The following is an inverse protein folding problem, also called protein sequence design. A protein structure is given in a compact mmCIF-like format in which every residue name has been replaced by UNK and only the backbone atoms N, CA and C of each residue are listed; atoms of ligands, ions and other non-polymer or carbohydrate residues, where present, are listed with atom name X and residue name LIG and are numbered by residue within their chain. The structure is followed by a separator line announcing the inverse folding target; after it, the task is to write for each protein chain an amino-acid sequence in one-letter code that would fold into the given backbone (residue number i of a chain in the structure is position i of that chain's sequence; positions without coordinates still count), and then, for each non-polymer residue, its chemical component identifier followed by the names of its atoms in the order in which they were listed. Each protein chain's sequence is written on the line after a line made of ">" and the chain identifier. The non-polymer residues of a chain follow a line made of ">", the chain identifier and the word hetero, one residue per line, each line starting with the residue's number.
data_IF_229168318413
#
_entry.id   IF_229168318413
#
_cell.length_a   1.000
_cell.length_b   1.000
_cell.length_c   1.000
_cell.angle_alpha   90.00
_cell.angle_beta   90.00
_cell.angle_gamma   90.00
#
_symmetry.space_group_name_H-M   'P 1'
#
loop_
_entity.id
_entity.type
_entity.pdbx_description
1 polymer ?
#
# COMPACT_ATOMS: atom_id res chain seq x y z
N UNK A 1 -3.89 -18.36 44.55
CA UNK A 1 -3.62 -18.76 42.90
C UNK A 1 -4.98 -19.03 42.09
N UNK A 2 -5.74 -19.82 42.32
CA UNK A 2 -6.90 -20.19 41.31
C UNK A 2 -7.57 -18.72 40.74
N UNK A 3 -7.91 -17.84 41.82
CA UNK A 3 -8.08 -16.01 41.67
C UNK A 3 -7.26 -15.30 40.11
N UNK A 4 -5.97 -15.33 40.78
CA UNK A 4 -4.89 -14.81 39.83
C UNK A 4 -4.96 -15.41 38.32
N UNK A 5 -4.92 -17.03 38.71
CA UNK A 5 -4.94 -17.27 36.82
C UNK A 5 -6.44 -17.00 36.33
N UNK A 6 -7.53 -17.26 36.90
CA UNK A 6 -8.56 -17.34 36.17
C UNK A 6 -8.76 -15.18 35.65
N UNK A 7 -8.36 -14.44 36.98
CA UNK A 7 -8.03 -13.48 35.46
C UNK A 7 -7.09 -13.06 34.71
N UNK A 8 -6.22 -13.52 35.11
CA UNK A 8 -5.40 -13.10 34.43
C UNK A 8 -5.95 -13.94 32.89
N UNK A 9 -6.02 -15.01 32.57
CA UNK A 9 -6.49 -15.78 31.53
C UNK A 9 -7.43 -15.17 30.73
N UNK A 10 -8.57 -14.81 31.56
CA UNK A 10 -9.59 -13.88 30.96
C UNK A 10 -9.54 -12.80 30.07
N UNK A 11 -8.20 -11.85 30.83
CA UNK A 11 -7.91 -10.80 30.64
C UNK A 11 -6.53 -10.89 29.38
N UNK A 12 -6.14 -12.00 29.06
CA UNK A 12 -5.15 -12.47 27.87
C UNK A 12 -6.39 -12.47 27.00
N UNK A 13 -7.41 -13.62 27.29
CA UNK A 13 -8.35 -13.89 26.18
C UNK A 13 -8.47 -12.87 25.38
N UNK A 14 -9.09 -11.85 26.00
CA UNK A 14 -9.62 -11.03 26.05
C UNK A 14 -9.36 -10.03 24.73
N UNK A 15 -8.14 -9.64 25.27
CA UNK A 15 -6.90 -8.93 24.58
C UNK A 15 -6.53 -9.44 23.18
N UNK A 16 -6.28 -11.09 23.11
CA UNK A 16 -6.19 -11.55 22.35
C UNK A 16 -7.42 -11.74 21.57
N UNK A 17 -8.43 -11.74 21.62
CA UNK A 17 -9.71 -11.36 21.01
C UNK A 17 -9.81 -9.95 20.09
N UNK A 18 -9.62 -8.73 20.85
CA UNK A 18 -9.41 -7.90 20.68
C UNK A 18 -8.70 -7.16 19.68
N UNK A 19 -6.92 -7.59 19.47
CA UNK A 19 -6.06 -7.08 19.14
C UNK A 19 -5.63 -8.16 18.28
N UNK A 20 -5.51 -9.23 18.23
CA UNK A 20 -5.00 -10.09 17.56
C UNK A 20 -5.90 -10.92 16.25
N UNK A 21 -7.15 -11.57 16.69
CA UNK A 21 -7.86 -12.42 15.87
C UNK A 21 -9.60 -11.95 16.63
N UNK A 22 -10.04 -11.76 15.92
CA UNK A 22 -11.70 -11.36 16.53
C UNK A 22 -11.92 -12.61 15.58
N UNK A 23 -12.54 -13.98 15.95
CA UNK A 23 -13.25 -14.89 15.20
C UNK A 23 -14.71 -14.09 15.34
N UNK A 24 -15.22 -13.45 15.52
CA UNK A 24 -17.02 -12.43 14.76
C UNK A 24 -16.92 -11.57 13.88
N UNK A 25 -15.70 -11.07 14.13
CA UNK A 25 -15.70 -10.31 12.86
C UNK A 25 -15.43 -11.02 11.59
N UNK A 26 -16.55 -10.86 10.64
CA UNK A 26 -16.42 -11.50 9.01
C UNK A 26 -15.85 -10.60 8.12
N UNK A 27 -14.37 -11.04 7.80
CA UNK A 27 -13.87 -10.70 6.78
C UNK A 27 -13.87 -11.31 5.13
N UNK A 28 -14.07 -10.63 4.45
CA UNK A 28 -14.33 -11.15 3.23
C UNK A 28 -12.34 -11.89 3.11
N UNK A 29 -12.31 -13.08 3.18
CA UNK A 29 -10.65 -13.21 2.40
C UNK A 29 -10.92 -13.58 0.83
N UNK A 30 -9.67 -13.36 0.04
CA UNK A 30 -9.68 -13.25 -1.15
C UNK A 30 -8.21 -13.97 -1.20
N UNK A 31 -8.65 -14.98 -2.11
CA UNK A 31 -7.57 -16.37 -2.68
C UNK A 31 -6.67 -15.24 -4.15
N UNK A 32 -5.08 -15.66 -3.43
CA UNK A 32 -4.17 -14.86 -4.12
C UNK A 32 -3.17 -15.90 -4.90
N UNK A 33 -2.92 -16.10 -5.91
CA UNK A 33 -2.24 -17.11 -6.88
C UNK A 33 -0.42 -17.22 -6.13
N UNK A 34 -0.08 -18.44 -5.79
CA UNK A 34 1.46 -18.41 -5.35
C UNK A 34 2.38 -17.96 -6.38
N UNK A 35 2.35 -18.25 -7.58
CA UNK A 35 2.77 -17.04 -8.55
C UNK A 35 2.93 -15.62 -8.64
N UNK A 36 1.05 -14.98 -8.31
CA UNK A 36 0.85 -13.95 -8.66
C UNK A 36 1.72 -12.98 -7.18
N UNK A 37 1.66 -13.80 -5.99
CA UNK A 37 2.52 -13.50 -4.70
C UNK A 37 4.10 -13.58 -4.94
N UNK A 38 4.59 -14.10 -5.55
CA UNK A 38 6.02 -14.55 -5.63
C UNK A 38 5.90 -13.21 -6.39
N UNK A 39 5.49 -12.79 -7.72
CA UNK A 39 5.42 -11.40 -8.56
C UNK A 39 5.56 -10.63 -7.85
N UNK A 40 4.18 -10.15 -6.82
CA UNK A 40 4.22 -9.20 -5.74
C UNK A 40 5.52 -8.63 -4.80
N UNK A 41 5.71 -10.35 -4.38
CA UNK A 41 7.13 -9.92 -3.64
C UNK A 41 8.48 -9.07 -3.98
N UNK A 42 8.45 -9.41 -5.86
CA UNK A 42 9.69 -9.00 -6.13
C UNK A 42 9.98 -7.57 -6.52
N UNK A 43 10.96 -7.17 -6.13
CA UNK A 43 10.71 -5.56 -6.62
C UNK A 43 11.07 -5.25 -7.69
N UNK A 44 11.88 -6.22 -9.08
CA UNK A 44 12.09 -5.78 -10.18
C UNK A 44 10.38 -5.42 -10.73
N UNK A 45 9.95 -6.59 -10.52
CA UNK A 45 8.86 -7.08 -10.62
C UNK A 45 7.82 -5.24 -10.40
N UNK A 46 8.31 -4.23 -9.68
CA UNK A 46 7.09 -3.22 -9.04
C UNK A 46 8.20 -1.92 -9.90
N UNK A 47 8.94 -2.14 -10.58
CA UNK A 47 9.30 -1.27 -11.68
C UNK A 47 9.00 -1.89 -12.73
N UNK A 48 8.71 -2.67 -13.43
CA UNK A 48 7.56 -2.92 -14.57
C UNK A 48 6.16 -2.05 -14.45
N UNK A 49 6.03 -3.05 -13.26
CA UNK A 49 4.35 -2.85 -12.57
C UNK A 49 3.91 -1.08 -12.81
N UNK A 50 5.00 -0.25 -12.74
CA UNK A 50 4.82 1.27 -12.94
C UNK A 50 4.47 1.53 -14.16
N UNK A 51 5.56 0.89 -14.94
CA UNK A 51 4.67 1.45 -16.52
C UNK A 51 3.61 0.90 -16.64
N UNK A 52 3.43 -0.70 -16.38
CA UNK A 52 2.00 -0.69 -17.06
C UNK A 52 0.78 -0.20 -16.39
N UNK A 53 1.09 0.76 -14.73
CA UNK A 53 0.51 1.29 -14.28
C UNK A 53 0.42 2.64 -14.85
N UNK A 54 1.13 3.41 -15.08
CA UNK A 54 1.08 4.27 -16.14
C UNK A 54 0.22 3.98 -17.42
N UNK A 55 0.60 3.45 -18.30
CA UNK A 55 -0.16 2.87 -19.53
C UNK A 55 -1.57 2.76 -19.11
N UNK A 56 -2.30 1.45 -18.29
CA UNK A 56 -3.34 1.36 -18.12
C UNK A 56 -4.16 2.08 -17.05
N UNK A 57 -3.46 2.88 -16.13
CA UNK A 57 -4.46 3.07 -14.94
C UNK A 57 -4.46 4.98 -14.68
N UNK A 58 -3.07 5.19 -15.22
CA UNK A 58 -3.14 7.16 -14.68
C UNK A 58 -3.82 7.88 -15.93
N UNK A 59 -5.02 6.94 -16.56
CA UNK A 59 -5.70 8.03 -17.60
C UNK A 59 -7.19 8.47 -16.47
N UNK A 60 -7.07 7.52 -15.32
CA UNK A 60 -8.11 7.42 -14.47
C UNK A 60 -8.02 7.73 -13.24
N UNK A 61 -6.72 7.32 -12.55
CA UNK A 61 -6.10 7.26 -11.14
C UNK A 61 -5.08 8.06 -11.07
N UNK A 62 -5.03 9.09 -10.05
CA UNK A 62 -3.84 9.51 -9.54
C UNK A 62 -2.99 8.38 -8.41
N UNK A 63 -1.77 8.72 -8.88
CA UNK A 63 -1.09 8.01 -7.41
C UNK A 63 -0.02 8.89 -7.09
N UNK A 64 -0.85 9.87 -5.97
CA UNK A 64 0.36 11.04 -5.80
C UNK A 64 2.01 10.98 -5.00
N UNK A 65 1.59 9.57 -4.21
CA UNK A 65 2.22 9.50 -3.81
C UNK A 65 3.99 9.22 -3.97
N UNK A 66 4.20 8.64 -5.39
CA UNK A 66 4.91 8.41 -6.33
C UNK A 66 5.08 9.40 -7.66
N UNK A 67 4.44 10.98 -7.09
CA UNK A 67 3.79 11.85 -8.49
C UNK A 67 3.40 11.16 -9.70
N UNK A 68 2.14 10.31 -9.31
CA UNK A 68 1.95 10.13 -10.86
C UNK A 68 0.14 11.00 -10.85
N UNK A 69 -0.28 11.58 -11.57
CA UNK A 69 -1.77 12.09 -11.66
C UNK A 69 -1.96 11.63 -12.87
N UNK A 70 -3.66 12.09 -13.42
CA UNK A 70 -4.19 11.83 -14.43
C UNK A 70 -3.29 12.21 -15.79
N UNK A 71 -3.42 11.73 -16.19
CA UNK A 71 -2.55 12.20 -17.74
C UNK A 71 -2.90 13.16 -18.65
N UNK A 72 -4.32 13.26 -18.59
CA UNK A 72 -4.85 14.68 -18.97
C UNK A 72 -4.36 16.17 -18.09
N UNK A 73 -3.88 15.72 -17.29
CA UNK A 73 -3.45 16.60 -15.90
C UNK A 73 -2.23 16.98 -16.51
N UNK A 74 -1.13 16.13 -16.66
CA UNK A 74 0.12 16.22 -16.65
C UNK A 74 0.54 16.69 -18.66
N UNK A 75 -0.43 16.09 -19.12
CA UNK A 75 -0.38 16.74 -20.64
C UNK A 75 -0.59 18.83 -20.68
N UNK A 76 -0.83 19.06 -19.63
CA UNK A 76 -1.26 20.58 -19.26
C UNK A 76 0.30 21.03 -19.32
N UNK A 77 0.18 22.55 -20.59
CA UNK A 77 1.17 23.43 -20.26
C UNK A 77 1.99 23.63 -18.88
N UNK A 78 1.05 24.35 -18.25
CA UNK A 78 0.98 24.51 -16.88
C UNK A 78 1.47 23.58 -15.73
N UNK A 79 0.93 22.41 -15.78
CA UNK A 79 1.48 21.00 -14.64
C UNK A 79 2.96 21.21 -14.63
N UNK A 80 4.12 21.28 -15.64
CA UNK A 80 5.27 21.24 -14.95
C UNK A 80 5.94 22.42 -14.30
N UNK A 81 5.29 23.62 -14.06
CA UNK A 81 5.45 24.63 -13.74
C UNK A 81 4.96 24.20 -11.94
N UNK A 82 3.95 24.08 -12.01
CA UNK A 82 3.36 23.27 -11.01
C UNK A 82 3.73 22.36 -9.94
N UNK A 83 4.07 21.67 -10.54
CA UNK A 83 4.40 20.55 -9.65
C UNK A 83 6.09 20.77 -9.30
N UNK A 84 7.06 21.66 -10.01
CA UNK A 84 8.44 22.34 -9.63
C UNK A 84 8.21 22.59 -8.88
N UNK A 85 7.11 24.28 -8.82
CA UNK A 85 6.89 24.85 -7.51
C UNK A 85 6.04 24.72 -6.36
N UNK A 86 5.34 23.82 -6.59
CA UNK A 86 4.56 23.46 -5.29
C UNK A 86 4.42 21.94 -4.54
N UNK A 87 5.23 21.42 -5.77
CA UNK A 87 5.47 19.77 -5.47
C UNK A 87 6.51 19.43 -4.73
N UNK A 88 6.66 18.34 -3.63
CA UNK A 88 7.90 18.13 -2.62
C UNK A 88 8.57 17.36 -3.40
N UNK A 89 9.58 17.10 -4.20
CA UNK A 89 10.56 16.08 -4.73
C UNK A 89 10.36 14.59 -3.90
N UNK A 90 9.85 13.62 -5.19
CA UNK A 90 9.94 12.10 -4.76
C UNK A 90 11.54 11.85 -4.79
N UNK A 91 12.03 11.35 -3.82
CA UNK A 91 13.50 11.03 -4.49
C UNK A 91 13.45 9.12 -3.99
N UNK A 92 14.03 8.48 -4.99
CA UNK A 92 14.68 7.77 -5.03
C UNK A 92 16.03 7.20 -4.51
N UNK A 93 16.38 6.61 -3.79
CA UNK A 93 17.91 6.43 -3.30
C UNK A 93 18.19 4.69 -4.02
N UNK A 94 18.86 5.18 -5.40
CA UNK A 94 19.92 3.98 -5.91
C UNK A 94 21.37 4.23 -5.49
N UNK A 95 21.76 3.23 -4.47
CA UNK A 95 22.47 3.20 -3.39
C UNK A 95 23.16 4.81 -3.73
N UNK A 96 24.15 4.91 -3.43
CA UNK A 96 24.93 6.62 -3.30
C UNK A 96 23.75 7.54 -4.15
N UNK A 97 23.46 7.08 -5.28
CA UNK A 97 22.82 7.99 -6.36
C UNK A 97 21.25 8.58 -5.89
N UNK A 98 21.13 10.32 -6.08
CA UNK A 98 20.01 10.21 -5.41
C UNK A 98 19.18 10.65 -7.11
N UNK A 99 18.15 10.42 -7.79
CA UNK A 99 17.53 10.51 -8.14
C UNK A 99 15.52 11.10 -7.98
N UNK A 100 14.96 12.30 -8.77
CA UNK A 100 13.99 12.24 -8.53
C UNK A 100 13.19 11.59 -9.20
N UNK A 101 11.91 10.81 -9.00
CA UNK A 101 11.13 10.03 -9.94
C UNK A 101 10.26 10.79 -10.08
N UNK A 102 9.37 11.76 -9.44
CA UNK A 102 8.80 12.66 -9.40
C UNK A 102 8.30 13.61 -8.32
N UNK A 103 7.04 14.57 -8.43
CA UNK A 103 7.02 15.36 -7.63
C UNK A 103 5.38 14.86 -6.40
N UNK A 104 5.55 15.08 -5.02
CA UNK A 104 4.45 15.21 -4.23
C UNK A 104 3.59 16.86 -4.55
N UNK A 105 2.61 16.94 -4.52
CA UNK A 105 1.88 18.01 -4.80
C UNK A 105 0.80 17.64 -4.08
N UNK A 106 0.53 19.45 -2.95
CA UNK A 106 -0.76 19.16 -2.27
C UNK A 106 -1.74 18.78 -2.24
N UNK A 107 -2.90 18.11 -2.10
CA UNK A 107 -4.27 18.14 -2.35
C UNK A 107 -5.14 18.80 -3.23
N UNK A 108 -5.06 19.91 -2.73
CA UNK A 108 -5.67 20.80 -2.90
C UNK A 108 -4.88 21.69 -4.29
N UNK A 109 -3.85 21.77 -3.92
CA UNK A 109 -3.32 22.31 -5.62
C UNK A 109 -3.66 21.47 -6.69
N UNK A 110 -3.60 20.36 -6.70
CA UNK A 110 -4.05 19.36 -7.71
C UNK A 110 -5.02 19.09 -8.16
N UNK A 111 -6.38 19.22 -7.08
CA UNK A 111 -7.60 19.51 -7.10
C UNK A 111 -8.08 20.86 -8.40
N UNK A 112 -7.25 21.92 -7.62
CA UNK A 112 -7.63 23.07 -8.10
C UNK A 112 -7.12 22.97 -9.70
N UNK A 113 -6.51 22.42 -10.16
CA UNK A 113 -5.54 22.14 -11.14
C UNK A 113 -6.02 21.16 -12.32
N UNK A 114 -6.56 20.10 -11.52
CA UNK A 114 -7.39 19.00 -11.93
C UNK A 114 -9.00 19.09 -12.09
N UNK A 115 -9.66 19.84 -11.44
CA UNK A 115 -11.27 20.26 -11.55
C UNK A 115 -12.05 19.67 -12.59
N UNK A 116 -11.83 20.37 -13.75
CA UNK A 116 -12.24 19.97 -14.78
C UNK A 116 -12.30 18.49 -15.60
N UNK A 117 -11.39 17.52 -15.26
CA UNK A 117 -10.86 16.68 -15.46
C UNK A 117 -11.40 15.55 -14.80
N UNK A 118 -11.35 15.67 -13.30
CA UNK A 118 -12.00 15.29 -12.18
C UNK A 118 -13.62 15.48 -12.65
N UNK A 119 -13.98 16.52 -12.55
CA UNK A 119 -15.80 16.32 -12.95
C UNK A 119 -15.97 15.80 -14.02
N UNK A 120 -15.26 15.63 -15.27
CA UNK A 120 -15.63 14.83 -16.34
C UNK A 120 -15.54 13.08 -16.00
N UNK A 121 -14.39 12.49 -15.41
CA UNK A 121 -14.20 11.39 -14.84
C UNK A 121 -15.49 11.39 -13.71
N UNK A 122 -15.79 11.83 -13.03
CA UNK A 122 -17.07 11.66 -12.07
C UNK A 122 -18.78 12.03 -12.90
N UNK A 123 -18.80 12.63 -13.91
CA UNK A 123 -19.60 12.63 -14.93
C UNK A 123 -20.09 11.13 -15.80
N UNK A 124 -18.46 10.65 -16.28
CA UNK A 124 -18.34 9.29 -16.64
C UNK A 124 -18.89 8.12 -15.91
N UNK A 125 -18.27 8.33 -14.60
CA UNK A 125 -18.18 7.02 -14.02
C UNK A 125 -18.89 7.09 -12.40
N UNK A 126 -19.89 8.15 -12.61
CA UNK A 126 -20.96 8.77 -11.42
C UNK A 126 -19.89 9.20 -9.94
N UNK A 127 -18.58 8.97 -10.35
CA UNK A 127 -17.58 9.55 -8.71
C UNK A 127 -16.33 9.18 -9.43
N UNK A 128 -15.80 10.87 -8.81
CA UNK A 128 -14.28 10.49 -8.69
C UNK A 128 -13.06 9.37 -8.91
N UNK A 129 -12.82 8.95 -9.62
CA UNK A 129 -11.55 7.04 -9.34
C UNK A 129 -10.81 7.52 -7.88
N UNK A 130 -10.65 7.05 -7.12
CA UNK A 130 -9.94 7.34 -5.80
C UNK A 130 -8.42 6.93 -6.23
N UNK A 131 -7.99 8.28 -5.76
CA UNK A 131 -6.27 8.17 -5.41
C UNK A 131 -5.57 6.85 -4.88
N UNK A 132 -4.54 6.28 -5.53
CA UNK A 132 -4.27 4.75 -5.29
C UNK A 132 -2.88 4.97 -4.50
N UNK A 133 -2.65 6.03 -3.75
CA UNK A 133 -1.28 6.54 -3.20
C UNK A 133 -1.22 5.39 -2.16
N UNK A 134 -2.30 5.30 -1.22
CA UNK A 134 -2.13 4.49 0.12
C UNK A 134 -2.96 2.81 0.09
N UNK A 135 -3.81 2.84 -1.05
CA UNK A 135 -4.41 1.43 -1.55
C UNK A 135 -4.10 0.16 -0.89
N UNK A 136 -2.89 0.11 -1.21
CA UNK A 136 -2.37 -1.44 -1.16
C UNK A 136 -2.53 -0.80 1.08
N UNK A 137 -2.51 -0.60 1.52
CA UNK A 137 -2.85 -0.73 2.99
C UNK A 137 -3.92 -0.67 3.33
N UNK A 138 -5.04 0.00 2.50
CA UNK A 138 -6.53 0.09 2.82
C UNK A 138 -7.29 -1.52 1.80
N UNK A 139 -6.27 -2.33 1.59
CA UNK A 139 -6.96 -3.21 0.29
C UNK A 139 -6.31 -4.55 1.43
N UNK A 140 -5.01 -4.63 0.92
CA UNK A 140 -4.01 -5.61 0.79
C UNK A 140 -4.12 -6.25 -0.89
N UNK A 141 -2.82 -7.31 -0.86
CA UNK A 141 -2.56 -7.94 -1.79
C UNK A 141 -3.48 -8.31 -2.75
N UNK A 142 -4.26 -8.97 -2.03
CA UNK A 142 -5.16 -10.37 -2.89
C UNK A 142 -6.25 -9.60 -3.21
N UNK A 143 -6.87 -8.38 -2.66
CA UNK A 143 -8.12 -8.08 -2.42
C UNK A 143 -7.66 -7.06 -4.38
N UNK A 144 -6.54 -6.52 -4.29
CA UNK A 144 -6.28 -5.72 -5.20
C UNK A 144 -5.71 -6.56 -6.24
N UNK A 145 -5.27 -7.62 -6.46
CA UNK A 145 -5.32 -8.76 -7.64
C UNK A 145 -6.76 -9.07 -8.21
N UNK A 146 -7.11 -9.55 -7.54
CA UNK A 146 -8.68 -10.02 -7.77
C UNK A 146 -9.82 -8.58 -8.51
N UNK A 147 -9.41 -7.61 -7.74
CA UNK A 147 -10.60 -6.07 -8.39
C UNK A 147 -9.75 -6.29 -9.26
N UNK A 148 -8.56 -5.89 -9.40
CA UNK A 148 -7.46 -5.35 -10.76
C UNK A 148 -8.15 -6.20 -12.30
N UNK A 149 -8.07 -7.42 -11.72
CA UNK A 149 -8.36 -8.64 -12.86
C UNK A 149 -9.98 -8.28 -13.47
N UNK A 150 -10.64 -8.57 -12.38
CA UNK A 150 -12.11 -8.63 -12.55
C UNK A 150 -12.75 -7.89 -11.30
N UNK A 151 -13.03 -6.28 -11.88
CA UNK A 151 -13.71 -5.61 -10.79
C UNK A 151 -15.13 -6.03 -10.34
N UNK A 152 -16.02 -6.10 -11.67
CA UNK A 152 -17.56 -6.51 -11.46
C UNK A 152 -17.85 -7.78 -10.43
N UNK A 153 -16.79 -8.87 -10.55
CA UNK A 153 -16.72 -10.04 -9.68
C UNK A 153 -16.20 -9.71 -8.40
N UNK A 154 -15.74 -8.57 -7.84
CA UNK A 154 -15.16 -8.45 -6.39
C UNK A 154 -16.06 -7.30 -5.56
N UNK A 155 -17.03 -6.21 -6.79
CA UNK A 155 -17.52 -5.24 -6.16
C UNK A 155 -18.63 -4.96 -7.69
N UNK A 156 -20.16 -5.64 -7.38
CA UNK A 156 -21.02 -5.72 -8.33
C UNK A 156 -21.33 -4.41 -8.67
N UNK A 157 -21.51 -4.25 -9.75
CA UNK A 157 -22.39 -2.75 -10.39
C UNK A 157 -21.51 -1.70 -10.11
N UNK A 158 -19.60 -2.01 -10.10
CA UNK A 158 -18.40 -1.02 -10.09
C UNK A 158 -18.36 -0.39 -11.46
N UNK A 159 -18.24 0.52 -11.83
CA UNK A 159 -18.29 2.00 -12.77
C UNK A 159 -16.50 1.42 -13.46
N UNK A 160 -15.75 0.82 -12.53
CA UNK A 160 -14.17 0.65 -13.07
C UNK A 160 -14.72 -0.57 -14.11
N UNK A 161 -13.93 -0.45 -15.51
CA UNK A 161 -14.40 -1.42 -16.59
C UNK A 161 -12.99 -2.64 -15.88
N UNK A 162 -13.41 -3.66 -16.70
CA UNK A 162 -12.15 -4.25 -16.82
C UNK A 162 -11.23 -4.22 -18.11
N UNK A 163 -10.11 -3.92 -17.43
CA UNK A 163 -8.61 -3.64 -18.23
C UNK A 163 -7.75 -4.52 -18.94
N UNK A 164 -8.27 -5.77 -17.84
CA UNK A 164 -6.59 -7.42 -18.41
C UNK A 164 -8.21 -8.19 -18.48
N UNK A 165 -7.74 -8.76 -20.07
CA UNK A 165 -8.86 -9.85 -20.21
C UNK A 165 -7.97 -11.07 -20.60
N UNK A 166 -7.39 -11.89 -19.06
CA UNK A 166 -7.50 -13.44 -19.03
C UNK A 166 -7.80 -14.27 -20.38
N UNK A 167 -9.11 -13.81 -21.23
CA UNK A 167 -9.64 -14.92 -21.94
C UNK A 167 -8.93 -14.97 -23.41
N UNK A 168 -8.24 -13.50 -23.51
CA UNK A 168 -7.39 -13.28 -24.50
C UNK A 168 -6.15 -12.72 -24.69
N UNK A 169 -5.48 -12.30 -23.72
CA UNK A 169 -4.35 -12.12 -23.12
C UNK A 169 -3.36 -13.08 -21.57
N UNK A 170 -2.66 -14.42 -21.91
CA UNK A 170 -2.69 -14.91 -20.78
C UNK A 170 -1.47 -14.23 -19.85
N UNK A 171 -1.06 -12.91 -20.33
CA UNK A 171 0.02 -12.42 -19.74
C UNK A 171 -0.98 -11.44 -19.05
N UNK A 172 -2.06 -11.19 -18.83
CA UNK A 172 -2.89 -10.59 -17.85
C UNK A 172 -3.00 -10.21 -16.51
N UNK A 173 -2.46 -11.95 -16.35
CA UNK A 173 -2.50 -11.77 -14.42
C UNK A 173 -1.13 -11.65 -14.20
N UNK A 174 0.02 -11.89 -15.15
CA UNK A 174 1.41 -10.89 -14.36
C UNK A 174 1.34 -9.92 -14.31
N UNK A 175 0.94 -9.18 -15.66
CA UNK A 175 0.59 -7.62 -15.37
C UNK A 175 -0.05 -7.37 -14.04
N UNK A 176 -1.44 -7.76 -14.19
CA UNK A 176 -1.94 -7.47 -12.75
C UNK A 176 -1.18 -7.57 -11.63
N UNK A 177 -0.62 -8.54 -11.36
CA UNK A 177 0.35 -8.92 -10.35
C UNK A 177 1.33 -7.82 -9.84
N UNK A 178 2.40 -7.42 -11.02
CA UNK A 178 3.31 -6.32 -11.69
C UNK A 178 2.70 -5.00 -10.85
N UNK A 179 1.51 -5.01 -10.94
CA UNK A 179 1.00 -3.53 -11.08
C UNK A 179 0.77 -3.55 -9.62
N UNK A 180 0.10 -4.42 -8.76
CA UNK A 180 0.21 -5.12 -7.50
C UNK A 180 1.40 -4.47 -6.74
N UNK A 181 2.59 -4.91 -7.16
CA UNK A 181 3.99 -5.19 -6.48
C UNK A 181 4.14 -3.68 -7.01
N UNK A 182 3.80 -3.14 -7.68
CA UNK A 182 4.25 -1.27 -7.87
C UNK A 182 3.63 -0.74 -6.83
N UNK A 183 2.22 -0.88 -6.78
CA UNK A 183 1.29 -0.34 -5.63
C UNK A 183 2.00 -0.62 -4.11
N UNK A 184 2.15 -2.33 -3.62
CA UNK A 184 2.97 -2.28 -2.32
C UNK A 184 4.34 -1.38 -2.54
N UNK A 185 4.93 -1.36 -3.53
CA UNK A 185 6.20 -0.51 -3.35
C UNK A 185 6.35 0.52 -2.95
N UNK A 186 4.97 1.32 -3.01
CA UNK A 186 4.85 2.80 -2.79
C UNK A 186 5.04 2.98 -1.52
N UNK A 187 4.50 2.13 -1.02
CA UNK A 187 3.50 1.92 0.62
C UNK A 187 4.78 1.47 1.82
N UNK A 188 5.36 0.04 0.98
CA UNK A 188 5.76 -0.74 1.54
C UNK A 188 7.39 -0.42 1.98
N UNK A 189 8.18 -0.60 2.88
CA UNK A 189 10.06 -0.36 2.91
C UNK A 189 10.62 -1.58 1.70
N UNK A 190 11.14 -0.81 1.30
CA UNK A 190 12.30 -1.72 0.36
C UNK A 190 12.72 -2.94 1.61
N UNK A 191 12.86 -4.39 1.16
CA UNK A 191 13.39 -5.84 2.01
C UNK A 191 14.48 -5.23 2.57
N UNK A 192 15.68 -4.51 2.55
CA UNK A 192 16.99 -4.01 3.27
C UNK A 192 16.45 -3.20 4.35
N UNK A 193 15.11 -2.58 4.21
CA UNK A 193 14.74 -1.57 5.24
C UNK A 193 14.34 -2.11 6.07
N UNK A 194 13.11 -3.12 5.59
CA UNK A 194 12.34 -4.27 6.38
C UNK A 194 12.97 -5.30 7.34
N UNK A 195 14.04 -5.05 6.65
CA UNK A 195 15.42 -6.15 7.53
C UNK A 195 15.70 -5.36 8.53
N UNK A 196 16.54 -4.42 8.74
CA UNK A 196 16.90 -3.69 9.56
C UNK A 196 15.78 -3.33 10.53
N UNK A 197 14.36 -3.23 10.17
CA UNK A 197 13.60 -2.93 10.86
C UNK A 197 13.02 -4.11 11.59
N UNK A 198 13.07 -5.09 11.87
CA UNK A 198 12.76 -6.58 12.41
C UNK A 198 14.22 -6.89 13.01
N UNK A 199 15.21 -6.60 12.86
CA UNK A 199 16.38 -6.73 13.39
C UNK A 199 16.40 -5.93 14.62
N UNK A 200 15.81 -4.70 14.23
CA UNK A 200 16.14 -3.31 15.63
C UNK A 200 15.02 -3.42 16.49
N UNK A 201 14.15 -3.78 16.54
CA UNK A 201 12.71 -4.57 16.78
C UNK A 201 13.69 -5.56 17.69
N UNK A 202 13.85 -7.04 17.43
CA UNK A 202 14.10 -8.07 18.09
C UNK A 202 15.64 -7.33 18.85
N UNK A 203 16.35 -7.00 18.90
CA UNK A 203 17.31 -6.15 19.96
C UNK A 203 16.72 -5.48 20.81
N UNK A 204 15.59 -4.49 20.70
CA UNK A 204 15.17 -3.91 21.20
C UNK A 204 14.53 -4.09 22.13
N UNK A 205 13.67 -5.50 21.92
CA UNK A 205 12.59 -6.34 22.83
C UNK A 205 13.57 -7.11 24.13
N UNK A 206 14.90 -7.21 23.47
CA UNK A 206 15.66 -8.15 24.04
C UNK A 206 16.10 -7.63 25.32
N UNK A 207 16.97 -5.92 24.63
CA UNK A 207 17.41 -5.19 25.48
C UNK A 207 16.17 -4.82 26.85
N UNK A 208 15.29 -4.60 26.69
CA UNK A 208 13.98 -4.31 27.71
C UNK A 208 13.63 -5.43 28.77
N UNK A 209 13.97 -6.91 28.19
CA UNK A 209 13.31 -8.43 29.34
C UNK A 209 14.86 -8.27 29.69
N UNK A 210 16.11 -8.03 29.23
CA UNK A 210 17.32 -8.15 30.11
C UNK A 210 17.73 -7.08 31.06
N UNK A 211 16.93 -6.02 30.64
CA UNK A 211 17.21 -4.43 31.53
C UNK A 211 15.72 -5.01 32.73
N UNK A 212 14.89 -5.34 32.45
CA UNK A 212 13.89 -5.81 33.02
C UNK A 212 14.25 -6.64 34.14
N UNK A 213 14.65 -7.75 34.13
CA UNK A 213 15.63 -8.73 34.78
C UNK A 213 16.58 -8.30 35.69
N UNK A 214 17.54 -7.57 35.16
CA UNK A 214 19.00 -6.69 35.46
C UNK A 214 18.36 -5.86 37.07
N UNK A 215 17.17 -5.04 36.81
CA UNK A 215 16.43 -4.33 38.05
C UNK A 215 15.74 -4.95 38.53
N UNK A 216 14.86 -6.18 38.63
CA UNK A 216 14.88 -6.97 39.43
C UNK A 216 15.81 -7.50 40.22
N UNK A 217 16.74 -7.74 39.65
CA UNK A 217 17.88 -8.25 40.64
C UNK A 217 18.61 -7.63 41.75
N UNK A 218 18.73 -5.93 41.28
CA UNK A 218 19.20 -5.44 42.31
C UNK A 218 18.23 -5.05 43.27
N UNK A 219 16.76 -4.92 42.53
CA UNK A 219 16.23 -4.24 43.35
C UNK A 219 16.23 -5.68 45.09
N UNK A 220 16.26 -6.73 44.59
CA UNK A 220 16.19 -7.98 45.61
C UNK A 220 17.64 -7.92 46.33
N UNK A 221 18.82 -7.20 45.41
CA UNK A 221 20.18 -7.34 46.69
C UNK A 221 19.74 -6.17 47.63
N UNK A 222 19.17 -4.74 46.87
CA UNK A 222 19.33 -3.42 47.68
C UNK A 222 17.94 -4.00 49.29
N UNK A 223 16.94 -4.47 48.74
CA UNK A 223 15.74 -4.51 49.95
C UNK A 223 16.09 -5.80 50.06
#
# INVERSE_FOLDING_TARGET
>A
MIKTVFFSALVVVFFFILWVYNPFAHHEEYDLPDDAARIIGDPKAALEGRELFKQNCASCHSLRYDGIYLLSVTAKPEWSKIEKAMGKPIIEKDGDKVKVRGFFVPRDVYEAVAFPDLQALKASFGKVPPDLSTIYYARGAAYLYQFTLSPQKVLPGTSMPQLFFPEYDKEAPEKVAKIVAYLRSVNEPPPGEKTKRTLMGIFTVGYFILMGAILWILRKRLV
#
